data_IF_418964093569
#
_entry.id   IF_418964093569
#
_cell.length_a   1.000
_cell.length_b   1.000
_cell.length_c   1.000
_cell.angle_alpha   90.00
_cell.angle_beta   90.00
_cell.angle_gamma   90.00
#
_symmetry.space_group_name_H-M   'P 1'
#
loop_
_entity.id
_entity.type
_entity.pdbx_description
1 polymer ?
#
# COMPACT_ATOMS: atom_id res chain seq x y z
N UNK A 1 9.85 -6.84 -16.67
CA UNK A 1 8.67 -6.38 -15.89
C UNK A 1 7.16 -6.99 -16.42
N UNK A 2 6.99 -7.85 -16.14
CA UNK A 2 5.04 -8.36 -16.71
C UNK A 2 4.42 -7.72 -15.22
N UNK A 3 3.68 -6.64 -15.72
CA UNK A 3 2.62 -6.25 -14.66
C UNK A 3 1.87 -7.38 -14.64
N UNK A 4 1.58 -7.91 -13.63
CA UNK A 4 0.91 -9.07 -12.84
C UNK A 4 -0.25 -8.25 -12.90
N UNK A 5 -1.72 -8.77 -12.97
CA UNK A 5 -3.05 -7.92 -12.67
C UNK A 5 -3.23 -7.80 -11.20
N UNK A 6 -4.34 -6.33 -11.26
CA UNK A 6 -4.47 -6.05 -9.93
C UNK A 6 -4.96 -7.22 -8.49
N UNK A 7 -5.55 -8.68 -9.37
CA UNK A 7 -6.46 -9.55 -8.64
C UNK A 7 -5.18 -10.26 -8.03
N UNK A 8 -4.24 -10.35 -8.11
CA UNK A 8 -2.78 -10.37 -7.09
C UNK A 8 -2.40 -9.95 -6.22
N UNK A 9 -3.34 -8.65 -5.50
CA UNK A 9 -2.87 -8.31 -4.38
C UNK A 9 -3.58 -9.47 -3.26
N UNK A 10 -4.76 -9.82 -3.60
CA UNK A 10 -5.32 -10.86 -3.10
C UNK A 10 -4.47 -11.99 -2.72
N UNK A 11 -3.53 -12.10 -2.66
CA UNK A 11 -3.04 -13.43 -2.73
C UNK A 11 -1.37 -13.55 -2.04
N UNK A 12 -1.46 -11.95 -1.78
CA UNK A 12 -0.38 -11.14 -0.85
C UNK A 12 -0.33 -11.45 0.26
N UNK A 13 0.75 -11.67 1.50
CA UNK A 13 1.08 -11.84 2.55
C UNK A 13 0.82 -10.55 3.20
N UNK A 14 1.55 -9.55 2.64
CA UNK A 14 1.64 -8.15 2.49
C UNK A 14 2.00 -7.25 1.35
N UNK A 15 1.00 -6.10 1.82
CA UNK A 15 0.87 -5.42 0.71
C UNK A 15 1.17 -3.61 1.40
N UNK A 16 2.20 -3.39 0.38
CA UNK A 16 3.04 -2.23 0.48
C UNK A 16 2.51 -1.09 -0.44
N UNK A 17 1.38 -0.19 0.22
CA UNK A 17 1.08 1.14 -0.88
C UNK A 17 2.06 2.12 -0.72
N UNK A 18 3.29 2.16 -1.45
CA UNK A 18 4.17 2.94 -1.29
C UNK A 18 4.13 4.47 -2.14
N UNK A 19 3.62 5.65 -1.52
CA UNK A 19 3.16 7.14 -2.44
C UNK A 19 2.31 6.97 -3.06
N UNK A 20 0.98 6.14 -3.06
CA UNK A 20 0.00 5.52 -4.23
C UNK A 20 -1.12 6.18 -2.99
N UNK A 21 -2.27 7.07 -3.60
CA UNK A 21 -3.36 6.73 -2.84
C UNK A 21 -4.79 5.39 -3.95
N UNK A 22 -4.21 4.54 -4.04
CA UNK A 22 -5.46 3.73 -4.86
C UNK A 22 -6.83 3.78 -4.58
N UNK A 23 -7.02 4.29 -3.33
CA UNK A 23 -8.55 4.58 -3.06
C UNK A 23 -9.03 5.45 -3.80
N UNK A 24 -8.42 6.53 -4.40
CA UNK A 24 -8.60 8.12 -5.15
C UNK A 24 -8.82 7.56 -6.42
N UNK A 25 -6.98 6.61 -6.53
CA UNK A 25 -6.53 6.45 -7.85
C UNK A 25 -6.65 5.55 -9.09
N UNK A 26 -6.63 4.21 -8.07
CA UNK A 26 -7.21 2.90 -8.49
C UNK A 26 -9.06 2.28 -8.24
N UNK A 27 -10.25 2.67 -8.42
CA UNK A 27 -11.12 2.61 -7.26
C UNK A 27 -11.50 1.25 -7.92
N UNK A 28 -11.36 1.22 -9.04
CA UNK A 28 -12.31 -0.35 -9.81
C UNK A 28 -11.52 -1.68 -9.01
N UNK A 29 -9.76 -1.39 -8.87
CA UNK A 29 -9.68 -2.63 -8.33
C UNK A 29 -9.13 -2.34 -6.74
N UNK A 30 -9.32 -1.32 -6.50
CA UNK A 30 -9.17 -1.03 -4.50
C UNK A 30 -10.00 -1.93 -3.89
N UNK A 31 -10.96 -2.51 -4.22
CA UNK A 31 -11.27 -3.71 -2.82
C UNK A 31 -10.64 -4.81 -2.80
N UNK A 32 -9.51 -5.17 -3.88
CA UNK A 32 -8.64 -6.33 -3.32
C UNK A 32 -7.89 -5.99 -2.05
N UNK A 33 -7.64 -4.46 -1.80
CA UNK A 33 -6.54 -4.67 -0.84
C UNK A 33 -6.94 -4.21 1.19
N UNK A 34 -8.52 -4.36 1.03
CA UNK A 34 -8.92 -4.31 1.82
C UNK A 34 -9.48 -5.62 1.95
N UNK A 35 -9.86 -6.90 0.93
CA UNK A 35 -10.09 -7.91 1.13
C UNK A 35 -9.05 -9.00 1.38
N UNK A 36 -7.65 -8.60 0.70
CA UNK A 36 -6.70 -9.27 1.25
C UNK A 36 -6.36 -9.17 2.42
N UNK A 37 -6.27 -7.97 3.49
CA UNK A 37 -6.21 -7.64 4.44
C UNK A 37 -7.27 -8.58 5.50
N UNK A 38 -8.72 -8.47 5.41
CA UNK A 38 -9.69 -9.50 5.93
C UNK A 38 -9.39 -11.04 5.15
N UNK A 39 -8.24 -11.23 3.96
CA UNK A 39 -7.92 -12.79 4.17
C UNK A 39 -6.59 -12.66 4.77
N UNK A 40 -6.58 -12.33 6.34
CA UNK A 40 -4.93 -12.24 7.00
C UNK A 40 -3.39 -11.10 6.07
N UNK A 41 -3.66 -10.52 4.87
CA UNK A 41 -2.86 -9.84 4.94
C UNK A 41 -2.45 -8.35 5.37
N UNK A 42 -1.35 -8.28 5.90
CA UNK A 42 -1.20 -6.92 6.27
C UNK A 42 -0.26 -5.85 5.39
N UNK A 43 -1.43 -4.79 5.86
CA UNK A 43 -1.40 -3.60 4.71
C UNK A 43 -0.69 -2.57 5.40
N UNK A 44 0.31 -2.39 4.46
CA UNK A 44 1.20 -0.70 5.38
C UNK A 44 1.27 0.16 4.42
N UNK A 45 0.56 1.62 4.85
CA UNK A 45 0.92 2.48 3.95
C UNK A 45 1.99 3.51 3.89
N UNK A 46 2.88 3.56 3.01
CA UNK A 46 3.83 4.69 3.44
C UNK A 46 3.25 6.30 2.51
N UNK A 47 2.95 7.20 3.01
CA UNK A 47 2.99 8.30 2.39
C UNK A 47 2.95 9.77 3.43
N UNK A 48 3.90 10.49 2.97
CA UNK A 48 3.72 11.75 3.90
C UNK A 48 2.36 12.76 4.75
N UNK A 49 1.15 12.41 4.04
CA UNK A 49 -0.29 12.73 4.53
C UNK A 49 -0.88 11.36 4.90
N UNK A 50 -2.06 11.87 5.55
CA UNK A 50 -2.82 10.62 6.06
C UNK A 50 -4.45 10.63 4.92
N UNK A 51 -3.73 9.98 4.08
CA UNK A 51 -4.91 9.83 2.61
C UNK A 51 -5.29 9.12 2.51
N UNK A 52 -6.46 8.74 1.46
CA UNK A 52 -7.60 7.87 1.83
C UNK A 52 -7.47 6.54 1.48
N UNK A 53 -6.23 5.98 1.00
CA UNK A 53 -5.84 4.82 1.02
C UNK A 53 -5.44 4.46 2.70
N UNK A 54 -4.82 5.40 3.41
CA UNK A 54 -4.51 4.90 4.87
C UNK A 54 -5.43 4.62 5.80
N UNK A 55 -6.40 4.65 5.69
CA UNK A 55 -7.83 4.55 6.71
C UNK A 55 -7.60 2.99 6.47
N UNK A 56 -7.62 2.27 5.35
CA UNK A 56 -7.82 0.96 4.93
C UNK A 56 -6.10 -0.21 5.65
N UNK A 57 -5.24 0.95 6.02
CA UNK A 57 -4.29 0.22 5.94
C UNK A 57 -3.91 -0.24 7.82
N UNK A 58 -3.22 -1.20 8.15
CA UNK A 58 -2.83 -1.69 9.46
C UNK A 58 -2.02 -0.82 9.75
N UNK A 59 -0.81 -0.10 9.44
CA UNK A 59 0.01 0.31 9.54
C UNK A 59 0.39 1.94 8.46
N UNK A 60 0.31 3.15 8.92
CA UNK A 60 0.80 4.44 8.46
C UNK A 60 2.30 4.64 8.36
N UNK A 61 3.09 4.39 7.96
CA UNK A 61 4.20 5.08 7.48
C UNK A 61 4.61 6.33 7.23
N UNK A 62 4.64 7.43 7.97
CA UNK A 62 4.39 9.42 7.85
C UNK A 62 6.27 9.04 7.28
N UNK A 63 6.36 9.82 6.36
CA UNK A 63 8.16 9.94 5.93
C UNK A 63 7.89 11.70 5.57
N UNK A 64 8.87 12.55 5.58
CA UNK A 64 9.11 13.32 5.04
C UNK A 64 8.77 13.57 3.93
N UNK A 65 8.59 14.39 2.79
CA UNK A 65 8.50 14.32 1.42
C UNK A 65 9.93 14.05 1.08
N UNK A 66 9.61 13.17 -0.18
CA UNK A 66 11.25 13.16 -0.93
C UNK A 66 12.13 11.74 -0.41
N UNK A 67 12.05 11.52 1.21
CA UNK A 67 12.95 10.72 1.90
C UNK A 67 12.57 9.35 1.71
N UNK A 68 11.97 8.89 0.83
CA UNK A 68 11.46 7.41 0.30
C UNK A 68 12.32 6.64 0.32
N UNK A 69 13.41 7.18 -0.47
CA UNK A 69 14.95 6.27 -0.60
C UNK A 69 15.93 6.10 0.59
N UNK A 70 15.80 6.83 1.70
CA UNK A 70 16.46 6.58 3.30
C UNK A 70 15.65 5.55 4.18
N UNK A 71 14.37 5.39 3.70
CA UNK A 71 13.67 4.22 4.18
C UNK A 71 13.90 3.13 3.54
N UNK A 72 14.40 2.72 2.11
CA UNK A 72 14.75 1.81 1.70
C UNK A 72 15.94 1.22 1.72
N UNK A 73 16.32 2.25 1.64
CA UNK A 73 18.16 1.65 2.04
C UNK A 73 18.31 1.22 3.53
N UNK A 74 17.29 1.53 4.49
CA UNK A 74 17.40 1.03 5.78
C UNK A 74 16.98 0.01 6.15
N UNK A 75 15.66 -0.42 5.50
CA UNK A 75 15.27 -1.57 5.56
C UNK A 75 16.03 -3.19 4.66
N UNK A 76 16.91 -2.93 4.17
CA UNK A 76 18.37 -3.35 3.33
C UNK A 76 18.74 -3.77 4.12
#
# INVERSE_FOLDING_TARGET
>A
MFADSADNWFHADIILVWGGNPAYTNTPNFHYIPEARYNGARVIAIAPDYNASVVHADLWVPLEIGTDAALALSMA
#
